data_IF_183549356680
#
_entry.id   IF_183549356680
#
_cell.length_a   1.000
_cell.length_b   1.000
_cell.length_c   1.000
_cell.angle_alpha   90.00
_cell.angle_beta   90.00
_cell.angle_gamma   90.00
#
_symmetry.space_group_name_H-M   'P 1'
#
loop_
_entity.id
_entity.type
_entity.pdbx_description
1 polymer ?
#
# COMPACT_ATOMS: atom_id res chain seq x y z
N UNK A 1 4.02 -0.37 -9.06
CA UNK A 1 4.24 -0.83 -7.63
C UNK A 1 3.49 -2.15 -7.64
N UNK A 2 2.07 -2.41 -8.20
CA UNK A 2 1.65 -3.71 -8.46
C UNK A 2 2.57 -5.23 -8.40
N UNK A 3 3.33 -4.80 -9.82
CA UNK A 3 4.49 -6.13 -10.05
C UNK A 3 5.02 -6.45 -8.63
N UNK A 4 6.02 -5.36 -8.33
CA UNK A 4 7.07 -5.11 -7.03
C UNK A 4 6.79 -5.55 -5.86
N UNK A 5 5.26 -5.45 -5.70
CA UNK A 5 4.44 -5.96 -4.26
C UNK A 5 4.27 -7.77 -4.81
N UNK A 6 4.13 -7.80 -6.03
CA UNK A 6 3.74 -9.97 -6.36
C UNK A 6 5.27 -10.30 -6.43
N UNK A 7 6.21 -9.96 -6.94
CA UNK A 7 7.49 -10.39 -6.88
C UNK A 7 8.04 -10.22 -5.79
N UNK A 8 7.65 -9.11 -4.70
CA UNK A 8 8.00 -9.44 -3.29
C UNK A 8 7.66 -10.74 -2.46
N UNK A 9 5.99 -10.73 -2.64
CA UNK A 9 5.04 -11.85 -2.27
C UNK A 9 5.66 -13.48 -2.82
N UNK A 10 6.06 -13.32 -4.30
CA UNK A 10 6.87 -14.61 -4.44
C UNK A 10 7.88 -14.62 -4.20
N UNK A 11 8.93 -14.13 -4.07
CA UNK A 11 10.39 -14.52 -3.16
C UNK A 11 10.07 -14.59 -1.42
N UNK A 12 9.37 -14.11 -0.75
CA UNK A 12 8.76 -15.01 0.27
C UNK A 12 8.63 -15.92 0.28
N UNK A 13 7.46 -16.49 -0.93
CA UNK A 13 6.97 -17.90 -0.66
C UNK A 13 8.16 -18.61 -0.72
N UNK A 14 8.95 -18.41 -2.13
CA UNK A 14 10.27 -19.39 -2.44
C UNK A 14 11.09 -19.66 -1.17
N UNK A 15 11.01 -18.59 -0.04
CA UNK A 15 12.01 -19.03 1.17
C UNK A 15 11.75 -19.65 1.99
N UNK A 16 10.27 -19.96 2.14
CA UNK A 16 9.06 -20.38 2.92
C UNK A 16 9.95 -22.05 2.85
N UNK A 17 10.59 -22.91 3.54
CA UNK A 17 11.10 -23.96 3.78
C UNK A 17 9.80 -25.01 3.56
N UNK A 18 8.69 -24.77 4.21
CA UNK A 18 7.50 -25.67 4.50
C UNK A 18 6.19 -25.83 2.40
N UNK A 19 7.22 -24.78 2.01
CA UNK A 19 6.34 -24.97 0.43
C UNK A 19 7.54 -25.16 -0.78
N UNK A 20 8.62 -25.33 -0.74
CA UNK A 20 9.52 -25.98 -1.70
C UNK A 20 10.70 -26.62 -0.67
N UNK A 21 11.44 -28.31 -1.87
CA UNK A 21 12.03 -28.89 -1.69
C UNK A 21 13.58 -27.96 -1.19
N UNK A 22 13.56 -26.98 -1.71
CA UNK A 22 14.95 -26.22 -1.44
C UNK A 22 15.01 -24.52 -1.52
N UNK A 23 14.94 -24.02 -0.19
CA UNK A 23 14.30 -22.76 0.13
C UNK A 23 15.44 -21.33 -0.44
N UNK A 24 14.62 -20.84 -1.09
CA UNK A 24 16.15 -19.67 -1.19
C UNK A 24 16.10 -18.95 -0.12
N UNK A 25 17.11 -17.92 0.32
CA UNK A 25 17.23 -17.18 1.05
C UNK A 25 16.24 -15.81 0.88
N UNK A 26 15.55 -15.29 1.55
CA UNK A 26 15.29 -14.28 1.58
C UNK A 26 15.83 -12.58 1.14
N UNK A 27 16.30 -12.10 0.50
CA UNK A 27 17.07 -11.28 0.94
C UNK A 27 16.22 -9.55 1.41
N UNK A 28 16.66 -9.80 3.03
CA UNK A 28 15.95 -8.55 3.87
C UNK A 28 16.98 -7.53 3.40
N UNK A 29 16.33 -6.43 3.31
CA UNK A 29 16.88 -4.81 3.44
C UNK A 29 18.11 -4.54 4.50
N UNK A 30 19.24 -4.08 4.46
CA UNK A 30 19.91 -4.46 6.20
C UNK A 30 19.49 -3.16 7.09
N UNK A 31 18.74 -2.53 7.06
CA UNK A 31 17.85 -1.33 7.63
C UNK A 31 17.04 -2.32 8.76
N UNK A 32 16.58 -3.41 8.20
CA UNK A 32 15.09 -4.07 9.06
C UNK A 32 16.04 -5.21 9.59
N UNK A 33 17.25 -5.56 9.80
CA UNK A 33 18.26 -6.41 10.27
C UNK A 33 18.12 -6.10 11.92
N UNK A 34 17.34 -5.18 12.86
CA UNK A 34 17.42 -4.84 14.18
C UNK A 34 16.82 -3.30 14.12
N UNK A 35 16.06 -3.38 15.29
CA UNK A 35 15.53 -2.29 15.93
C UNK A 35 15.99 -1.09 15.69
N UNK A 36 17.46 -1.01 16.02
CA UNK A 36 18.77 0.35 15.64
C UNK A 36 18.42 0.64 14.91
N UNK A 37 18.77 -0.92 13.55
CA UNK A 37 19.26 -0.32 12.37
C UNK A 37 17.97 0.25 11.65
N UNK A 38 17.09 -0.24 12.17
CA UNK A 38 15.88 0.64 11.34
C UNK A 38 15.56 1.94 11.92
N UNK A 39 15.63 2.66 12.91
CA UNK A 39 15.32 3.73 13.67
C UNK A 39 16.52 4.72 12.86
N UNK A 40 17.91 4.13 12.62
CA UNK A 40 19.11 4.63 12.15
C UNK A 40 18.57 5.28 10.50
N UNK A 41 18.41 4.32 9.97
CA UNK A 41 17.21 4.30 8.69
C UNK A 41 16.29 5.49 8.33
N UNK A 42 15.03 5.44 9.28
CA UNK A 42 14.12 6.11 9.36
C UNK A 42 15.13 7.50 9.76
N UNK A 43 15.63 7.97 10.58
CA UNK A 43 16.35 9.00 11.16
C UNK A 43 17.22 9.87 9.73
N UNK A 44 18.04 8.93 9.12
CA UNK A 44 18.42 9.63 8.00
C UNK A 44 17.36 9.85 6.34
N UNK A 45 16.27 8.98 6.56
CA UNK A 45 15.31 9.40 5.48
C UNK A 45 14.38 11.23 6.34
N UNK A 46 14.57 11.42 7.90
CA UNK A 46 13.89 11.68 8.09
C UNK A 46 14.99 13.31 8.29
N UNK A 47 16.01 13.17 8.10
CA UNK A 47 17.14 14.32 7.74
C UNK A 47 17.15 14.60 6.24
N UNK A 48 16.79 13.67 5.22
CA UNK A 48 16.57 14.11 4.03
C UNK A 48 15.49 14.72 3.75
N UNK A 49 14.04 14.39 4.58
CA UNK A 49 13.02 14.97 3.72
C UNK A 49 13.22 16.30 4.68
N UNK A 50 13.78 16.39 5.81
CA UNK A 50 13.85 18.19 6.12
C UNK A 50 14.86 18.79 5.49
N UNK A 51 15.71 18.30 4.58
CA UNK A 51 16.43 18.86 3.82
C UNK A 51 15.62 19.36 2.35
N UNK A 52 15.10 18.38 1.63
CA UNK A 52 14.06 18.52 0.95
C UNK A 52 13.45 19.70 1.16
N UNK A 53 12.54 19.58 2.47
CA UNK A 53 10.98 20.16 2.44
C UNK A 53 11.11 21.61 3.29
N UNK A 54 12.58 21.58 3.68
CA UNK A 54 12.20 23.03 4.69
C UNK A 54 12.46 23.94 3.84
N UNK A 55 12.61 25.38 3.76
CA UNK A 55 12.85 26.44 3.53
C UNK A 55 14.17 26.84 3.52
N UNK A 56 15.09 27.31 2.28
CA UNK A 56 16.85 27.51 2.59
C UNK A 56 16.92 29.01 3.59
N UNK A 57 16.02 29.24 4.45
CA UNK A 57 16.08 30.81 5.39
C UNK A 57 16.45 29.75 6.70
N UNK A 58 15.38 28.75 6.70
CA UNK A 58 15.11 27.58 7.82
C UNK A 58 16.38 26.93 7.70
N UNK A 59 16.56 26.04 6.57
CA UNK A 59 17.47 25.15 6.60
C UNK A 59 19.11 25.18 7.08
N UNK A 60 19.59 26.86 7.29
CA UNK A 60 20.92 26.99 8.10
C UNK A 60 20.73 26.59 9.81
N UNK A 61 19.54 26.81 9.92
CA UNK A 61 19.64 26.67 11.63
C UNK A 61 19.92 25.17 11.69
N UNK A 62 21.10 24.43 12.47
CA UNK A 62 20.88 23.44 12.82
C UNK A 62 20.30 22.46 14.09
N UNK A 63 20.12 23.00 15.03
CA UNK A 63 18.89 22.90 16.01
C UNK A 63 17.52 22.78 15.33
N UNK A 64 17.15 23.47 14.44
CA UNK A 64 15.70 23.31 13.82
C UNK A 64 15.50 22.27 12.76
N UNK A 65 16.48 21.66 12.31
CA UNK A 65 16.90 20.38 11.52
C UNK A 65 17.30 19.28 12.17
N UNK A 66 17.90 19.38 13.37
CA UNK A 66 18.06 18.12 14.20
C UNK A 66 16.54 17.26 14.77
N UNK A 67 15.53 19.00 15.59
CA UNK A 67 14.32 18.87 15.93
C UNK A 67 13.75 18.63 15.06
N UNK A 68 13.44 18.94 14.08
CA UNK A 68 12.26 18.27 12.85
C UNK A 68 12.60 16.82 12.77
N UNK A 69 14.26 16.58 12.48
CA UNK A 69 14.53 15.08 11.74
C UNK A 69 14.15 13.97 12.68
N UNK A 70 14.05 14.37 14.06
CA UNK A 70 13.73 13.53 15.18
C UNK A 70 12.71 13.40 15.18
N UNK A 71 12.09 14.51 15.26
CA UNK A 71 9.79 14.50 15.81
C UNK A 71 9.68 13.64 14.08
N UNK A 72 10.09 13.83 13.32
CA UNK A 72 9.85 13.35 11.91
C UNK A 72 10.24 11.72 12.12
N UNK A 73 11.52 11.68 12.33
CA UNK A 73 11.60 10.08 12.58
C UNK A 73 10.97 9.37 13.56
N UNK A 74 10.92 9.83 14.51
CA UNK A 74 10.12 9.03 15.66
C UNK A 74 8.60 8.97 16.08
N UNK A 75 7.95 10.11 15.15
CA UNK A 75 6.60 10.34 15.56
C UNK A 75 5.49 10.14 14.64
N UNK A 76 6.08 10.31 13.41
CA UNK A 76 6.22 10.70 11.93
C UNK A 76 5.79 8.80 11.15
N UNK A 77 7.24 8.86 10.88
CA UNK A 77 7.74 7.75 9.93
C UNK A 77 7.59 6.54 10.86
N UNK A 78 8.31 6.11 12.49
CA UNK A 78 8.17 5.44 12.65
C UNK A 78 6.80 4.48 12.99
N UNK A 79 5.69 5.34 13.50
CA UNK A 79 5.02 4.81 13.92
C UNK A 79 4.04 4.56 12.64
N UNK A 80 4.10 4.87 11.31
CA UNK A 80 3.45 4.82 10.31
C UNK A 80 4.30 3.15 9.63
N UNK A 81 5.23 3.02 9.69
CA UNK A 81 5.92 2.03 9.67
C UNK A 81 5.31 0.59 10.28
N UNK A 82 5.13 0.99 11.35
CA UNK A 82 4.57 0.05 11.99
C UNK A 82 2.97 -0.71 12.26
N UNK A 83 2.38 1.25 11.66
CA UNK A 83 1.01 0.71 11.28
C UNK A 83 0.54 -0.11 9.83
N UNK A 84 1.66 0.37 9.34
CA UNK A 84 1.97 -0.38 7.74
C UNK A 84 2.13 -1.42 7.67
N UNK A 85 2.51 -1.96 8.62
CA UNK A 85 3.44 -3.48 8.46
C UNK A 85 2.37 -4.42 9.64
N UNK A 86 1.55 -3.95 10.23
CA UNK A 86 0.91 -4.68 11.11
C UNK A 86 0.30 -5.78 10.26
N UNK A 87 0.07 -6.71 10.38
CA UNK A 87 -0.39 -7.97 9.57
C UNK A 87 -2.40 -7.45 9.28
N UNK A 88 -2.93 -7.24 11.25
CA UNK A 88 -4.13 -6.97 10.87
C UNK A 88 -4.46 -5.61 10.35
N UNK A 89 -4.05 -4.81 10.23
CA UNK A 89 -3.91 -3.16 9.34
C UNK A 89 -4.10 -3.79 8.07
N UNK A 90 -3.28 -4.44 7.45
CA UNK A 90 -2.85 -5.00 5.93
C UNK A 90 -4.28 -5.75 5.66
N UNK A 91 -4.93 -6.60 6.55
CA UNK A 91 -5.74 -7.60 6.02
C UNK A 91 -7.24 -7.02 6.41
N UNK A 92 -7.32 -6.03 7.24
CA UNK A 92 -8.54 -4.83 7.37
C UNK A 92 -8.90 -4.04 6.32
N UNK A 93 -7.35 -3.35 5.59
CA UNK A 93 -7.72 -2.77 4.24
C UNK A 93 -8.02 -3.38 3.27
N UNK A 94 -7.87 -4.79 3.01
CA UNK A 94 -8.04 -5.64 1.52
C UNK A 94 -9.18 -5.93 2.04
N UNK A 95 -9.92 -6.35 3.22
CA UNK A 95 -11.49 -6.84 3.60
C UNK A 95 -12.36 -5.77 2.98
N UNK A 96 -11.80 -4.66 3.38
CA UNK A 96 -12.85 -3.23 3.07
C UNK A 96 -12.91 -3.06 1.76
N UNK A 97 -11.64 -3.50 0.99
CA UNK A 97 -11.95 -3.16 -0.64
C UNK A 97 -11.98 -4.30 -0.85
N UNK A 98 -12.43 -5.93 -0.76
CA UNK A 98 -13.16 -6.55 -1.11
C UNK A 98 -14.50 -6.01 -0.57
N UNK A 99 -15.50 -5.28 0.04
CA UNK A 99 -16.46 -5.54 0.72
C UNK A 99 -17.02 -4.55 -0.21
N UNK A 100 -16.40 -3.37 -0.42
CA UNK A 100 -16.61 -2.01 -1.47
C UNK A 100 -16.67 -2.60 -2.46
N UNK A 101 -15.75 -3.36 -3.00
CA UNK A 101 -16.38 -3.94 -4.52
C UNK A 101 -17.34 -5.13 -5.20
N UNK A 102 -17.74 -5.64 -3.87
CA UNK A 102 -19.04 -6.74 -3.72
C UNK A 102 -20.32 -5.85 -3.54
N UNK A 103 -20.20 -4.77 -2.86
CA UNK A 103 -20.90 -3.82 -3.07
C UNK A 103 -20.96 -2.94 -4.30
N UNK A 104 -20.21 -2.65 -4.85
CA UNK A 104 -20.71 -2.18 -6.56
C UNK A 104 -21.07 -2.80 -7.54
N UNK A 105 -20.39 -4.81 -7.04
CA UNK A 105 -21.41 -5.43 -8.10
C UNK A 105 -22.36 -5.82 -8.25
N UNK A 106 -22.78 -5.72 -6.71
CA UNK A 106 -24.74 -5.48 -6.23
C UNK A 106 -24.85 -4.96 -7.07
N UNK A 107 -24.34 -3.29 -7.02
CA UNK A 107 -24.89 -1.84 -7.35
C UNK A 107 -25.55 -2.45 -9.10
N UNK A 108 -24.39 -2.66 -9.30
CA UNK A 108 -24.28 -2.78 -11.01
C UNK A 108 -25.43 -3.86 -11.37
N UNK A 109 -25.55 -4.96 -10.96
CA UNK A 109 -25.80 -5.80 -11.23
C UNK A 109 -27.51 -5.32 -10.66
N UNK A 110 -28.19 -4.76 -9.72
CA UNK A 110 -29.20 -4.17 -9.48
C UNK A 110 -29.57 -3.03 -10.67
N UNK A 111 -29.16 -2.34 -10.95
CA UNK A 111 -29.23 -1.24 -11.72
C UNK A 111 -29.42 -1.63 -13.18
N UNK A 112 -28.81 -2.60 -13.56
CA UNK A 112 -28.99 -3.68 -14.86
C UNK A 112 -30.50 -4.27 -14.97
N UNK A 113 -31.14 -5.33 -13.37
CA UNK A 113 -31.47 -5.47 -13.53
C UNK A 113 -33.35 -5.16 -13.22
N UNK A 114 -33.01 -4.01 -12.88
CA UNK A 114 -34.17 -2.70 -13.06
C UNK A 114 -34.25 -1.84 -14.04
N UNK A 115 -33.51 -2.02 -15.10
CA UNK A 115 -33.10 -0.75 -15.94
C UNK A 115 -34.54 -0.73 -16.53
N UNK A 116 -35.20 0.65 -16.80
CA UNK A 116 -36.23 0.65 -17.43
C UNK A 116 -36.52 0.47 -18.64
N UNK A 117 -35.31 0.61 -19.72
CA UNK A 117 -35.63 0.62 -20.87
C UNK A 117 -34.06 0.26 -21.76
N UNK A 118 -34.14 -0.72 -22.89
CA UNK A 118 -33.41 -0.98 -23.52
C UNK A 118 -31.79 0.08 -23.78
N UNK A 119 -31.98 1.29 -23.66
CA UNK A 119 -31.38 2.66 -23.85
C UNK A 119 -30.33 2.68 -22.61
N UNK A 120 -31.58 2.71 -21.44
CA UNK A 120 -30.65 2.50 -20.19
C UNK A 120 -29.73 1.63 -19.85
N UNK A 121 -30.10 0.13 -20.76
CA UNK A 121 -28.99 -0.51 -20.38
C UNK A 121 -27.56 -0.68 -21.00
N UNK A 122 -28.21 0.14 -22.18
CA UNK A 122 -26.88 0.25 -23.44
C UNK A 122 -25.92 1.35 -22.75
N UNK A 123 -26.26 2.69 -21.80
CA UNK A 123 -25.45 3.60 -21.18
C UNK A 123 -24.80 3.22 -20.47
N UNK A 124 -25.57 2.00 -19.14
CA UNK A 124 -24.56 0.92 -18.03
C UNK A 124 -23.73 0.92 -19.07
N UNK A 125 -24.04 -0.36 -19.86
CA UNK A 125 -22.65 -0.99 -20.53
C UNK A 125 -21.54 -0.43 -20.95
N UNK A 126 -22.09 0.49 -21.72
CA UNK A 126 -20.64 1.57 -22.62
C UNK A 126 -20.02 2.76 -21.02
N UNK A 127 -20.96 3.14 -20.01
CA UNK A 127 -20.43 3.90 -19.14
C UNK A 127 -19.65 3.03 -18.26
N UNK A 128 -19.95 1.54 -18.41
CA UNK A 128 -18.98 0.67 -17.62
C UNK A 128 -17.19 0.72 -17.80
N UNK A 129 -16.39 0.65 -17.11
CA UNK A 129 -15.11 0.08 -17.61
C UNK A 129 -14.69 -1.60 -16.95
N UNK A 130 -15.43 -1.90 -16.54
CA UNK A 130 -15.45 -3.25 -15.62
C UNK A 130 -15.53 -4.56 -16.53
N UNK A 131 -14.40 -4.59 -17.31
CA UNK A 131 -14.85 -5.88 -18.46
C UNK A 131 -14.90 -7.09 -17.65
N UNK A 132 -14.54 -7.59 -16.45
CA UNK A 132 -14.95 -8.95 -15.90
C UNK A 132 -16.34 -8.82 -15.31
N UNK A 133 -17.34 -7.83 -14.98
CA UNK A 133 -18.58 -7.21 -15.02
C UNK A 133 -19.16 -7.60 -16.92
N UNK A 134 -18.74 -6.90 -17.41
CA UNK A 134 -19.12 -7.13 -18.66
C UNK A 134 -19.38 -8.70 -19.31
N UNK A 135 -18.32 -9.09 -18.78
CA UNK A 135 -18.18 -10.66 -19.23
C UNK A 135 -19.15 -11.45 -18.72
N UNK A 136 -19.58 -11.67 -17.54
CA UNK A 136 -20.41 -12.29 -17.01
C UNK A 136 -21.72 -11.42 -17.21
N UNK A 137 -22.08 -10.61 -17.71
CA UNK A 137 -23.29 -10.69 -18.68
C UNK A 137 -23.67 -10.93 -20.44
N UNK A 138 -22.51 -11.90 -20.51
CA UNK A 138 -22.88 -12.88 -21.61
C UNK A 138 -23.09 -13.93 -21.39
#
# INVERSE_FOLDING_TARGET
>A
VVKAVLNHFCDLKAANARLEEQPRPFLLHPCLRNSEEEARFLQACSQTLVYCLLPSKDAQSLSLRIVLAEILAAKVLKPMVELLSDPNYINHMLLVQMEYREQLIEHHKRAYTYAPSYEECIKLINCNSDIEFLKRLR
#
